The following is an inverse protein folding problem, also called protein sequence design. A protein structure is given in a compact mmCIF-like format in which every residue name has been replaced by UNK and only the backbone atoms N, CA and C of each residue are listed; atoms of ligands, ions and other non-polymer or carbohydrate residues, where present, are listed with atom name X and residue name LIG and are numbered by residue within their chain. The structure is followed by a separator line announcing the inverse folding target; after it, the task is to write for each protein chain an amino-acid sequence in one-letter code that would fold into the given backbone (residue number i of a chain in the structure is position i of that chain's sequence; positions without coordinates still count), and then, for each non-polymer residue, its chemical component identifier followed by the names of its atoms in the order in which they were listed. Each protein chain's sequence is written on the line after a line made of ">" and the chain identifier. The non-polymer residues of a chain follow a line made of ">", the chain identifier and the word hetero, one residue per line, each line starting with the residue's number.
data_IF_490505237388
#
_entry.id   IF_490505237388
#
_cell.length_a   1.000
_cell.length_b   1.000
_cell.length_c   1.000
_cell.angle_alpha   90.00
_cell.angle_beta   90.00
_cell.angle_gamma   90.00
#
_symmetry.space_group_name_H-M   'P 1'
#
loop_
_entity.id
_entity.type
_entity.pdbx_description
1 polymer ?
#
# COMPACT_ATOMS: atom_id res chain seq x y z
N UNK A 1 8.73 -24.64 15.47
CA UNK A 1 10.23 -24.95 14.75
C UNK A 1 10.32 -24.02 13.48
N UNK A 2 11.25 -23.36 13.34
CA UNK A 2 11.51 -21.77 12.22
C UNK A 2 11.99 -22.66 11.05
N UNK A 3 11.03 -22.99 9.99
CA UNK A 3 11.24 -23.54 8.66
C UNK A 3 12.05 -22.28 8.42
N UNK A 4 13.22 -22.95 8.07
CA UNK A 4 14.14 -22.61 7.22
C UNK A 4 13.88 -22.33 6.16
N UNK A 5 13.66 -21.04 5.64
CA UNK A 5 13.43 -20.91 4.28
C UNK A 5 14.77 -21.23 3.15
N UNK A 6 15.39 -22.26 2.61
CA UNK A 6 15.81 -22.99 2.13
C UNK A 6 15.63 -22.68 0.79
N UNK A 7 16.17 -21.66 0.08
CA UNK A 7 16.10 -21.52 -1.63
C UNK A 7 15.88 -22.56 -2.74
N UNK A 8 15.11 -23.16 -2.51
CA UNK A 8 14.83 -24.14 -3.88
C UNK A 8 14.87 -23.18 -5.03
N UNK A 9 15.37 -23.94 -6.14
CA UNK A 9 15.75 -23.22 -7.26
C UNK A 9 14.64 -22.70 -7.78
N UNK A 10 14.57 -21.49 -8.33
CA UNK A 10 13.62 -20.87 -8.70
C UNK A 10 13.20 -21.18 -10.23
N UNK A 11 11.98 -22.04 -10.63
CA UNK A 11 11.80 -21.72 -11.68
C UNK A 11 12.18 -20.46 -12.73
N UNK A 12 12.50 -20.45 -13.35
CA UNK A 12 13.50 -18.97 -14.28
C UNK A 12 11.43 -18.70 -14.71
N UNK A 13 10.80 -17.77 -14.07
CA UNK A 13 9.77 -17.19 -14.49
C UNK A 13 10.56 -16.39 -15.67
N UNK A 14 9.31 -16.40 -16.80
CA UNK A 14 9.82 -16.04 -17.97
C UNK A 14 10.23 -14.25 -17.61
N UNK A 15 11.31 -13.80 -18.52
CA UNK A 15 12.06 -12.16 -18.38
C UNK A 15 10.83 -11.44 -18.51
N UNK A 16 10.15 -10.80 -17.84
CA UNK A 16 9.19 -9.76 -17.81
C UNK A 16 9.03 -8.38 -18.30
N UNK A 17 8.90 -8.29 -19.79
CA UNK A 17 9.46 -7.48 -20.73
C UNK A 17 9.36 -5.80 -19.62
N UNK A 18 8.41 -5.56 -18.95
CA UNK A 18 8.50 -4.49 -18.36
C UNK A 18 9.47 -3.75 -17.21
N UNK A 19 10.43 -4.86 -17.07
CA UNK A 19 11.38 -4.55 -15.86
C UNK A 19 12.97 -4.44 -16.86
N UNK A 20 13.89 -3.44 -16.56
CA UNK A 20 15.26 -3.87 -17.16
C UNK A 20 16.27 -4.19 -16.03
N UNK A 21 17.27 -4.29 -16.34
CA UNK A 21 18.52 -4.47 -15.34
C UNK A 21 18.79 -3.75 -13.91
N UNK A 22 18.14 -2.00 -14.16
CA UNK A 22 18.38 -1.67 -12.93
C UNK A 22 16.87 -2.02 -11.54
N UNK A 23 16.17 -2.28 -12.55
CA UNK A 23 14.77 -2.73 -11.59
C UNK A 23 14.85 -3.53 -11.18
N UNK A 24 15.87 -5.23 -11.61
CA UNK A 24 16.21 -6.14 -10.97
C UNK A 24 16.92 -6.71 -9.60
N UNK A 25 18.19 -5.11 -10.20
CA UNK A 25 18.93 -4.94 -9.36
C UNK A 25 18.65 -4.16 -7.86
N UNK A 26 17.65 -3.41 -7.83
CA UNK A 26 16.70 -2.95 -6.95
C UNK A 26 15.71 -4.09 -6.51
N UNK A 27 15.12 -4.68 -6.85
CA UNK A 27 14.16 -5.74 -6.58
C UNK A 27 15.41 -7.07 -5.73
N UNK A 28 16.43 -6.75 -5.92
CA UNK A 28 17.57 -8.25 -5.17
C UNK A 28 18.11 -7.35 -4.17
N UNK A 29 17.87 -5.77 -3.84
CA UNK A 29 18.32 -5.52 -3.29
C UNK A 29 17.54 -5.19 -1.97
N UNK A 30 16.12 -4.54 -2.31
CA UNK A 30 14.89 -5.07 -1.36
C UNK A 30 14.56 -5.83 -1.08
N UNK A 31 14.76 -6.91 -1.61
CA UNK A 31 14.42 -8.23 -1.26
C UNK A 31 15.18 -9.10 -0.06
N UNK A 32 16.86 -8.51 0.08
CA UNK A 32 17.92 -8.57 1.05
C UNK A 32 17.42 -7.80 2.39
N UNK A 33 17.02 -6.65 2.25
CA UNK A 33 16.15 -6.02 3.03
C UNK A 33 15.51 -6.49 3.50
N UNK A 34 13.47 -6.73 3.27
CA UNK A 34 12.85 -7.40 3.83
C UNK A 34 13.09 -8.33 4.51
N UNK A 35 14.03 -9.22 3.23
CA UNK A 35 14.08 -10.74 4.37
C UNK A 35 15.01 -10.99 5.87
N UNK A 36 16.04 -9.54 5.71
CA UNK A 36 17.15 -9.43 6.71
C UNK A 36 16.37 -8.47 7.92
N UNK A 37 15.63 -7.76 7.74
CA UNK A 37 14.86 -6.52 8.44
C UNK A 37 13.69 -6.74 8.75
N UNK A 38 12.82 -6.68 7.84
CA UNK A 38 11.60 -6.96 7.90
C UNK A 38 10.61 -7.64 8.61
N UNK A 39 10.86 -9.36 7.90
CA UNK A 39 10.79 -10.53 8.12
C UNK A 39 10.99 -10.72 9.46
N UNK A 40 12.06 -10.52 10.06
CA UNK A 40 12.38 -11.41 11.43
C UNK A 40 11.71 -10.78 12.24
N UNK A 41 11.18 -9.59 12.35
CA UNK A 41 10.33 -8.93 13.18
C UNK A 41 8.79 -8.67 13.00
N UNK A 42 8.19 -9.12 11.82
CA UNK A 42 6.49 -9.02 10.98
C UNK A 42 5.64 -10.03 12.29
N UNK A 43 6.04 -11.32 12.41
CA UNK A 43 4.88 -12.06 13.62
C UNK A 43 5.12 -10.61 15.21
N UNK A 44 5.95 -10.26 15.50
CA UNK A 44 5.78 -9.37 16.63
C UNK A 44 5.09 -8.50 16.61
N UNK A 45 4.99 -7.45 15.10
CA UNK A 45 3.87 -6.67 14.87
C UNK A 45 2.86 -6.74 14.54
N UNK A 46 2.69 -8.26 14.15
CA UNK A 46 1.46 -8.40 13.77
C UNK A 46 0.70 -8.71 14.90
N UNK A 47 1.29 -9.47 15.80
CA UNK A 47 0.50 -8.97 17.68
C UNK A 47 0.52 -7.99 18.28
N UNK A 48 1.19 -7.37 18.04
CA UNK A 48 1.00 -5.62 18.92
C UNK A 48 0.16 -4.85 17.83
N UNK A 49 0.15 -5.43 16.24
CA UNK A 49 -0.68 -4.88 15.87
C UNK A 49 0.03 -2.94 15.15
N UNK A 50 0.56 -2.78 14.91
CA UNK A 50 1.79 -1.52 14.69
C UNK A 50 3.22 -2.14 14.13
N UNK A 51 3.68 -1.52 13.05
CA UNK A 51 4.95 -1.95 12.76
C UNK A 51 5.77 -0.71 13.32
N UNK A 52 7.01 -1.28 13.75
CA UNK A 52 8.12 -0.28 14.43
C UNK A 52 8.71 0.57 13.52
N UNK A 53 8.50 2.05 13.64
CA UNK A 53 8.84 2.80 13.32
C UNK A 53 10.56 2.81 12.62
N UNK A 54 11.48 2.61 13.17
CA UNK A 54 12.14 2.55 12.74
C UNK A 54 12.73 1.43 11.34
N UNK A 55 11.56 1.09 10.60
CA UNK A 55 11.11 0.11 9.44
C UNK A 55 11.46 1.25 8.97
N UNK A 56 11.00 2.42 8.93
CA UNK A 56 10.46 3.37 7.61
C UNK A 56 11.57 4.05 7.76
N UNK A 57 12.58 4.56 9.27
CA UNK A 57 14.02 4.95 8.44
C UNK A 57 14.69 4.36 8.21
N UNK A 58 15.16 3.14 8.53
CA UNK A 58 15.48 2.15 7.50
C UNK A 58 15.57 1.84 6.09
N UNK A 59 14.01 1.54 5.67
CA UNK A 59 14.38 1.91 4.71
C UNK A 59 14.30 3.37 3.76
N UNK A 60 14.25 4.48 4.50
CA UNK A 60 14.35 5.69 4.00
C UNK A 60 16.32 5.33 3.70
N UNK A 61 17.21 5.45 4.68
CA UNK A 61 18.24 5.00 4.51
C UNK A 61 18.58 4.50 3.64
N UNK A 62 18.58 3.00 3.16
CA UNK A 62 18.76 2.47 2.15
C UNK A 62 17.58 2.89 0.52
N UNK A 63 16.97 4.18 0.20
CA UNK A 63 16.64 4.31 -1.04
C UNK A 63 15.62 4.21 -1.30
N UNK A 64 14.49 3.01 -0.67
CA UNK A 64 13.39 2.38 -0.07
C UNK A 64 12.22 3.73 -0.17
N UNK A 65 12.65 4.19 0.17
CA UNK A 65 11.33 5.54 0.07
C UNK A 65 11.74 6.87 -0.49
N UNK A 66 10.42 7.14 -1.24
CA UNK A 66 10.46 9.00 -2.14
C UNK A 66 11.50 8.72 -3.17
N UNK A 67 10.97 7.24 -3.79
CA UNK A 67 11.55 7.32 -5.32
C UNK A 67 11.69 8.37 -6.22
N UNK A 68 10.31 8.69 -6.29
CA UNK A 68 10.14 9.96 -6.92
C UNK A 68 10.67 11.55 -6.33
N UNK A 69 10.81 11.36 -4.92
CA UNK A 69 11.42 12.76 -4.20
C UNK A 69 12.63 13.22 -5.17
N UNK A 70 12.74 14.71 -5.42
CA UNK A 70 13.85 15.05 -6.60
C UNK A 70 15.10 14.79 -5.11
N UNK A 71 16.07 14.56 -5.72
CA UNK A 71 17.79 13.99 -4.98
C UNK A 71 17.97 15.19 -3.78
N UNK A 72 18.10 16.57 -4.38
CA UNK A 72 17.89 17.54 -3.77
C UNK A 72 17.14 18.09 -1.94
N UNK A 73 16.32 16.63 -2.17
CA UNK A 73 14.93 16.53 -0.92
C UNK A 73 15.85 15.70 -0.50
N UNK A 74 16.79 14.48 -0.40
CA UNK A 74 17.29 13.05 -0.27
C UNK A 74 16.52 12.36 -0.92
N UNK A 75 15.67 12.44 -1.85
CA UNK A 75 14.70 11.29 -2.34
C UNK A 75 15.94 10.59 -3.69
N UNK A 76 15.45 9.60 -4.63
CA UNK A 76 15.52 9.27 -5.62
C UNK A 76 15.54 9.59 -6.62
N UNK A 77 15.10 10.65 -7.30
CA UNK A 77 15.16 11.48 -8.12
C UNK A 77 14.21 11.01 -9.55
N UNK A 78 13.51 9.76 -9.08
CA UNK A 78 13.45 8.93 -10.31
C UNK A 78 11.80 8.82 -10.24
N UNK A 79 10.98 8.91 -10.94
CA UNK A 79 9.61 9.12 -11.34
C UNK A 79 8.86 8.14 -12.26
N UNK A 80 10.07 6.81 -12.28
CA UNK A 80 9.61 5.53 -12.85
C UNK A 80 8.95 4.77 -11.88
N UNK A 81 7.71 4.78 -12.12
CA UNK A 81 6.76 4.14 -11.01
C UNK A 81 6.95 2.57 -11.16
N UNK A 82 7.85 1.68 -11.95
CA UNK A 82 8.16 0.40 -11.95
C UNK A 82 9.09 0.23 -10.26
N UNK A 83 9.93 1.04 -9.81
CA UNK A 83 10.68 0.86 -8.53
C UNK A 83 9.67 0.72 -7.34
N UNK A 84 8.63 1.24 -7.45
CA UNK A 84 7.39 1.38 -6.50
C UNK A 84 6.38 0.42 -6.64
N UNK A 85 6.31 -0.17 -7.99
CA UNK A 85 5.85 -1.39 -8.35
C UNK A 85 6.43 -2.93 -7.38
N UNK A 86 8.05 -2.61 -8.32
CA UNK A 86 8.99 -3.78 -7.46
C UNK A 86 8.20 -4.21 -5.81
N UNK A 87 8.36 -3.13 -5.26
CA UNK A 87 7.96 -2.92 -3.03
C UNK A 87 6.96 -3.48 -3.25
N UNK A 88 6.40 -3.04 -4.01
CA UNK A 88 4.68 -3.48 -3.59
C UNK A 88 4.53 -4.90 -4.52
N UNK A 89 5.01 -5.46 -5.15
CA UNK A 89 5.39 -6.99 -5.51
C UNK A 89 6.05 -7.95 -4.12
N UNK A 90 7.60 -7.16 -3.72
CA UNK A 90 7.99 -7.91 -3.18
C UNK A 90 7.59 -8.24 -1.36
N UNK A 91 6.87 -6.72 -1.26
CA UNK A 91 6.17 -6.97 0.06
C UNK A 91 4.98 -7.85 0.30
N UNK A 92 4.47 -7.62 -0.78
CA UNK A 92 3.53 -9.37 -0.86
C UNK A 92 3.84 -10.12 -1.09
N UNK A 93 5.06 -10.50 -2.27
CA UNK A 93 5.72 -12.02 -2.28
C UNK A 93 5.93 -12.24 -0.70
N UNK A 94 6.98 -11.64 -0.28
CA UNK A 94 7.43 -11.94 1.48
C UNK A 94 6.17 -12.47 2.50
N UNK A 95 5.07 -11.78 2.14
CA UNK A 95 4.09 -12.18 3.16
C UNK A 95 3.94 -10.79 4.32
N UNK A 96 4.43 -9.82 3.96
CA UNK A 96 4.63 -8.93 4.93
C UNK A 96 3.70 -7.75 4.87
N UNK A 97 3.00 -7.66 4.08
CA UNK A 97 1.62 -7.12 3.41
C UNK A 97 1.40 -5.93 4.76
N UNK A 98 1.44 -5.79 5.58
CA UNK A 98 1.29 -4.53 6.74
C UNK A 98 2.44 -3.62 6.67
N UNK A 99 3.85 -4.06 6.00
CA UNK A 99 4.46 -2.91 5.88
C UNK A 99 4.31 -1.80 5.34
N UNK A 100 3.58 -0.83 5.89
CA UNK A 100 2.92 0.36 5.28
C UNK A 100 3.67 1.07 4.39
N UNK A 101 4.94 0.87 3.82
CA UNK A 101 5.59 1.69 2.41
C UNK A 101 4.96 1.76 1.38
N UNK A 102 4.36 1.34 1.04
CA UNK A 102 3.61 1.18 -0.31
C UNK A 102 2.28 2.52 0.10
N UNK A 103 1.49 2.65 0.96
CA UNK A 103 0.71 3.38 1.49
C UNK A 103 1.64 4.61 1.45
N UNK A 104 2.83 5.17 2.18
CA UNK A 104 3.72 6.24 2.18
C UNK A 104 3.74 6.48 0.82
N UNK A 105 4.94 6.03 0.04
CA UNK A 105 5.52 6.24 -1.23
C UNK A 105 4.56 6.14 -2.59
N UNK A 106 3.51 5.48 -2.59
CA UNK A 106 2.21 5.39 -3.92
C UNK A 106 1.29 6.15 -3.70
N UNK A 107 1.01 6.60 -2.65
CA UNK A 107 -0.41 7.33 -2.01
C UNK A 107 0.03 8.58 -1.47
N UNK A 108 0.47 8.56 -0.36
CA UNK A 108 0.62 10.08 0.31
C UNK A 108 1.60 10.96 -0.71
N UNK A 109 3.02 10.39 -0.86
CA UNK A 109 4.31 11.56 -1.59
C UNK A 109 3.95 12.10 -2.57
N UNK A 110 2.58 11.42 -3.50
CA UNK A 110 2.36 12.31 -5.33
C UNK A 110 1.77 13.42 -4.12
N UNK A 111 1.03 13.38 -3.67
CA UNK A 111 0.13 14.74 -2.90
C UNK A 111 0.84 16.13 -2.78
N UNK A 112 2.11 15.59 -2.26
CA UNK A 112 3.19 16.74 -2.05
C UNK A 112 4.07 16.86 -3.25
N UNK A 113 3.96 16.05 -3.45
CA UNK A 113 4.92 16.07 -5.03
C UNK A 113 4.47 17.19 -6.04
N UNK A 114 3.10 17.02 -6.22
CA UNK A 114 2.57 17.63 -6.99
C UNK A 114 1.64 18.62 -6.82
N UNK A 115 1.29 19.05 -5.29
CA UNK A 115 0.86 19.93 -4.66
C UNK A 115 1.33 21.05 -4.15
N UNK A 116 1.88 20.49 -3.19
CA UNK A 116 2.60 21.81 -2.05
C UNK A 116 3.87 22.92 -3.13
N UNK A 117 3.44 23.68 -2.02
CA UNK A 117 4.61 24.74 -2.46
C UNK A 117 6.24 24.70 -2.47
N UNK A 118 6.83 25.72 -2.90
CA UNK A 118 8.33 25.46 -2.53
C UNK A 118 8.87 25.15 -0.81
N UNK A 119 8.04 26.27 -0.25
CA UNK A 119 8.59 26.06 1.10
C UNK A 119 8.16 24.82 1.85
N UNK A 120 6.68 24.51 1.52
CA UNK A 120 6.15 22.92 2.10
C UNK A 120 6.98 21.82 1.47
N UNK A 121 7.75 21.70 0.56
CA UNK A 121 7.85 20.76 -0.41
C UNK A 121 10.03 20.58 0.55
N UNK A 122 10.32 21.96 0.98
CA UNK A 122 11.55 21.72 1.92
C UNK A 122 11.32 21.42 3.05
N UNK A 123 10.40 22.19 3.70
CA UNK A 123 9.80 21.46 5.19
C UNK A 123 9.50 20.00 4.97
N UNK A 124 8.79 19.28 3.99
CA UNK A 124 7.99 17.74 4.35
C UNK A 124 8.82 16.56 3.87
N UNK A 125 9.68 16.93 2.63
CA UNK A 125 9.96 15.99 1.35
C UNK A 125 11.52 15.35 1.68
N UNK A 126 12.20 16.19 2.75
CA UNK A 126 13.75 15.14 3.47
C UNK A 126 13.37 14.26 4.42
N UNK A 127 11.93 14.99 5.42
CA UNK A 127 11.15 13.66 6.07
C UNK A 127 10.65 12.56 5.75
N UNK A 128 10.19 13.00 4.45
CA UNK A 128 9.81 11.62 4.11
C UNK A 128 10.33 10.70 3.10
N UNK A 129 11.15 10.87 2.62
CA UNK A 129 11.91 10.39 2.38
C UNK A 129 13.21 9.70 3.13
N UNK A 130 13.55 10.32 3.85
CA UNK A 130 14.29 9.76 5.07
C UNK A 130 13.55 8.47 6.03
N UNK A 131 12.08 8.74 6.00
CA UNK A 131 10.96 8.01 7.01
C UNK A 131 11.25 8.38 8.07
N UNK A 132 12.05 9.83 8.30
CA UNK A 132 11.48 10.59 9.84
C UNK A 132 10.00 11.03 9.81
N UNK A 133 9.49 11.23 8.63
CA UNK A 133 8.53 11.56 8.67
C UNK A 133 7.33 10.72 7.69
N UNK A 134 6.63 9.97 8.47
CA UNK A 134 5.89 9.15 8.63
C UNK A 134 4.22 9.42 7.70
N UNK A 135 3.57 9.62 6.80
CA UNK A 135 2.67 9.78 6.12
C UNK A 135 1.12 9.32 6.09
N UNK A 136 0.17 9.73 6.29
CA UNK A 136 -1.13 9.31 6.09
C UNK A 136 -2.22 10.64 5.25
N UNK A 137 -3.50 9.47 4.97
CA UNK A 137 -3.93 10.62 4.23
C UNK A 137 -5.54 10.01 5.00
N UNK A 138 -6.25 10.87 4.72
CA UNK A 138 -7.63 10.98 6.19
C UNK A 138 -8.27 11.38 5.07
N UNK A 139 -9.20 10.50 4.36
CA UNK A 139 -10.53 11.11 3.66
C UNK A 139 -12.18 10.11 3.93
N UNK A 140 -12.33 8.81 4.52
CA UNK A 140 -12.77 7.93 5.02
C UNK A 140 -13.45 8.34 6.66
N UNK A 141 -14.61 8.52 6.48
CA UNK A 141 -15.59 8.99 7.60
C UNK A 141 -16.18 7.99 8.42
N UNK A 142 -17.23 8.11 9.42
CA UNK A 142 -18.06 7.03 9.83
C UNK A 142 -18.88 6.86 8.73
N UNK A 143 -19.68 8.34 8.25
CA UNK A 143 -20.89 8.13 7.56
C UNK A 143 -20.67 8.24 6.00
N UNK A 144 -19.16 8.13 5.43
CA UNK A 144 -18.84 8.06 4.16
C UNK A 144 -17.49 7.58 3.68
N UNK A 145 -18.01 6.73 2.57
CA UNK A 145 -16.38 6.13 2.28
C UNK A 145 -16.65 6.09 0.78
N UNK A 146 -17.10 5.43 0.06
CA UNK A 146 -17.69 5.77 -1.62
C UNK A 146 -17.66 7.14 -2.06
N UNK A 147 -18.46 7.54 -1.63
CA UNK A 147 -18.98 9.06 -1.82
C UNK A 147 -18.45 9.89 -0.33
N UNK A 148 -17.31 10.42 -1.66
CA UNK A 148 -16.44 11.67 -0.85
C UNK A 148 -16.94 12.65 -0.99
N UNK A 149 -18.15 12.73 -1.87
CA UNK A 149 -18.74 14.41 -1.86
C UNK A 149 -19.85 14.68 -0.67
N UNK A 150 -19.70 13.42 0.48
CA UNK A 150 -20.49 13.28 1.53
C UNK A 150 -19.37 13.42 2.71
N UNK A 151 -18.23 14.31 2.37
CA UNK A 151 -17.16 14.40 3.79
C UNK A 151 -18.16 15.17 4.52
N UNK A 152 -18.23 15.69 5.48
CA UNK A 152 -18.36 16.12 6.87
C UNK A 152 -17.00 16.65 7.61
N UNK A 153 -16.36 16.63 7.75
CA UNK A 153 -15.12 17.08 7.89
C UNK A 153 -15.42 18.57 7.88
N UNK A 154 -15.03 19.71 8.33
CA UNK A 154 -15.19 21.07 7.92
C UNK A 154 -14.12 21.38 8.60
N UNK A 155 -13.30 22.39 8.01
CA UNK A 155 -12.41 23.49 8.13
C UNK A 155 -12.73 25.01 7.79
N UNK A 156 -12.94 25.55 8.51
CA UNK A 156 -13.34 27.16 8.55
C UNK A 156 -12.31 28.01 8.71
N UNK A 157 -11.98 28.56 8.00
CA UNK A 157 -11.08 29.90 7.74
C UNK A 157 -11.03 30.80 9.03
N UNK A 158 -10.19 31.09 9.84
CA UNK A 158 -10.06 32.17 11.05
C UNK A 158 -8.86 32.89 10.92
N UNK A 159 -8.65 33.81 10.13
CA UNK A 159 -7.37 34.65 10.26
C UNK A 159 -6.12 33.72 9.56
N UNK A 160 -4.78 33.21 9.66
CA UNK A 160 -4.29 32.52 9.40
C UNK A 160 -4.44 31.37 9.29
N UNK A 161 -5.27 30.67 10.26
CA UNK A 161 -5.45 29.52 10.42
C UNK A 161 -6.78 28.95 9.79
N UNK A 162 -7.03 27.70 9.84
CA UNK A 162 -7.65 26.43 8.93
C UNK A 162 -8.79 25.98 10.82
N UNK A 163 -9.89 26.25 11.40
CA UNK A 163 -10.45 25.99 12.50
C UNK A 163 -11.16 24.42 11.71
N UNK A 164 -10.30 23.47 12.17
CA UNK A 164 -10.28 21.67 11.60
C UNK A 164 -11.42 21.09 12.77
N UNK A 165 -12.73 20.40 12.42
CA UNK A 165 -13.79 19.74 13.27
C UNK A 165 -14.12 18.22 12.29
N UNK A 166 -14.17 17.51 12.86
CA UNK A 166 -14.57 16.31 12.69
C UNK A 166 -13.97 15.17 13.08
N UNK A 167 -13.86 13.79 12.16
CA UNK A 167 -13.81 12.72 12.62
C UNK A 167 -13.31 11.60 11.05
N UNK A 168 -12.66 10.78 11.36
CA UNK A 168 -11.76 10.07 10.34
C UNK A 168 -11.53 8.73 10.95
N UNK A 169 -12.13 7.94 10.18
CA UNK A 169 -11.72 6.40 10.11
C UNK A 169 -11.47 5.74 9.39
N UNK A 170 -10.45 4.27 9.65
CA UNK A 170 -9.68 3.70 8.67
C UNK A 170 -8.54 3.86 8.33
N UNK A 171 -8.26 4.78 9.05
CA UNK A 171 -6.87 5.71 8.30
C UNK A 171 -5.87 5.09 8.91
N UNK A 172 -5.36 4.17 7.53
CA UNK A 172 -4.27 3.39 7.57
C UNK A 172 -2.54 4.16 8.02
N UNK A 173 -1.56 3.69 8.49
CA UNK A 173 -0.91 4.49 9.52
C UNK A 173 -1.29 5.73 10.34
N UNK A 174 -2.51 5.57 10.59
CA UNK A 174 -2.57 7.00 11.55
C UNK A 174 -2.41 6.81 12.99
N UNK A 175 -1.48 5.65 13.60
CA UNK A 175 -1.20 5.86 14.61
C UNK A 175 0.37 5.92 14.36
N UNK A 176 1.06 5.50 13.40
CA UNK A 176 2.22 5.89 12.89
C UNK A 176 2.83 7.45 12.33
N UNK A 177 1.49 8.12 12.08
CA UNK A 177 1.51 8.82 10.63
C UNK A 177 2.43 10.43 11.99
N UNK A 178 3.12 11.34 11.37
CA UNK A 178 3.85 12.68 11.80
C UNK A 178 2.83 13.43 11.44
N UNK A 179 2.52 12.97 10.07
CA UNK A 179 1.89 14.22 9.01
C UNK A 179 0.58 13.72 8.48
N UNK A 180 -0.41 14.18 8.62
CA UNK A 180 -1.85 13.21 7.61
C UNK A 180 -2.47 14.34 6.74
N UNK A 181 -2.40 14.06 5.77
CA UNK A 181 -3.72 14.83 4.36
C UNK A 181 -4.99 14.69 4.94
N UNK A 182 -5.71 15.75 5.43
CA UNK A 182 -6.83 15.72 5.87
C UNK A 182 -7.92 16.22 4.52
N UNK A 183 -8.49 15.70 4.24
CA UNK A 183 -9.83 15.95 3.42
C UNK A 183 -11.06 16.53 4.21
N UNK A 184 -10.86 17.98 3.80
CA UNK A 184 -12.26 18.99 4.98
C UNK A 184 -12.72 19.31 3.46
N UNK A 185 -14.07 20.09 4.40
CA UNK A 185 -15.10 20.80 3.38
C UNK A 185 -14.69 22.46 4.19
N UNK A 186 -13.88 23.60 3.10
CA UNK A 186 -13.71 24.70 3.17
C UNK A 186 -14.72 25.75 2.86
N UNK A 187 -15.33 25.26 1.99
CA UNK A 187 -16.78 26.11 1.29
C UNK A 187 -17.87 25.37 1.46
N UNK A 188 -19.09 25.76 1.83
CA UNK A 188 -20.01 25.17 1.91
C UNK A 188 -21.12 25.28 0.64
N UNK A 189 -21.09 25.81 -0.26
CA UNK A 189 -21.96 25.94 -1.74
C UNK A 189 -21.83 24.49 -2.62
N UNK A 190 -20.97 23.49 -2.74
CA UNK A 190 -21.09 22.99 -3.61
C UNK A 190 -20.52 21.15 -3.07
N UNK A 191 -21.30 20.27 -3.89
CA UNK A 191 -21.39 18.77 -3.78
C UNK A 191 -19.73 18.15 -4.26
N UNK A 192 -19.61 18.75 -5.13
CA UNK A 192 -17.89 18.34 -5.37
C UNK A 192 -16.91 19.08 -5.25
N UNK A 193 -17.46 20.55 -5.05
CA UNK A 193 -16.50 22.09 -4.67
C UNK A 193 -16.15 21.70 -3.46
N UNK A 194 -15.31 22.48 -2.87
CA UNK A 194 -15.47 22.99 -1.21
C UNK A 194 -14.26 22.38 -0.54
N UNK A 195 -14.15 20.87 -1.31
CA UNK A 195 -13.22 20.09 -0.31
C UNK A 195 -12.07 20.76 -0.66
N UNK A 196 -10.98 20.84 0.70
CA UNK A 196 -10.00 20.91 0.39
C UNK A 196 -8.76 20.13 1.37
N UNK A 197 -7.24 19.52 1.03
CA UNK A 197 -6.02 19.15 1.77
C UNK A 197 -5.95 19.79 2.53
N UNK A 198 -5.60 19.25 4.07
CA UNK A 198 -5.18 20.12 5.12
C UNK A 198 -3.81 19.33 5.49
N UNK A 199 -2.42 19.31 5.70
CA UNK A 199 -1.72 18.96 6.36
C UNK A 199 -1.92 19.17 7.74
N UNK A 200 -2.48 18.24 8.57
CA UNK A 200 -2.54 18.27 10.13
C UNK A 200 -1.15 17.25 10.67
N UNK A 201 -0.52 17.89 11.53
CA UNK A 201 0.93 17.22 11.99
C UNK A 201 0.81 16.65 13.42
N UNK A 202 1.39 15.96 13.73
CA UNK A 202 1.67 15.69 15.38
C UNK A 202 1.85 15.96 16.18
N UNK A 203 0.70 16.66 17.25
CA UNK A 203 1.06 17.00 18.48
C UNK A 203 0.19 18.07 18.50
N UNK A 204 -0.34 18.51 17.10
CA UNK A 204 -1.52 19.58 16.96
C UNK A 204 -2.61 19.42 18.29
N UNK A 205 -2.76 21.21 19.16
CA UNK A 205 -3.64 20.81 20.17
C UNK A 205 -4.84 20.36 19.19
N UNK A 206 -6.33 19.56 19.53
CA UNK A 206 -7.25 18.86 19.79
C UNK A 206 -7.41 18.48 18.54
N UNK A 207 -5.81 17.63 18.01
CA UNK A 207 -5.44 16.32 17.15
C UNK A 207 -5.79 15.18 17.84
N UNK A 208 -6.75 14.13 17.82
CA UNK A 208 -6.55 12.95 18.42
C UNK A 208 -6.64 11.77 17.73
N UNK A 209 -5.50 10.84 17.92
CA UNK A 209 -5.81 9.61 17.53
C UNK A 209 -6.04 8.72 18.42
N UNK A 210 -7.86 8.09 18.41
CA UNK A 210 -7.88 7.39 18.75
C UNK A 210 -7.83 5.38 18.67
N UNK A 211 -8.64 4.68 19.04
CA UNK A 211 -7.83 3.32 19.00
C UNK A 211 -7.17 2.89 17.31
N UNK A 212 -6.23 1.93 17.75
CA UNK A 212 -5.66 1.42 16.38
C UNK A 212 -7.13 0.28 16.31
N UNK A 213 -7.30 -0.34 15.25
CA UNK A 213 -8.70 -1.09 14.83
C UNK A 213 -8.03 -2.30 14.36
N UNK A 214 -9.07 -3.24 15.56
CA UNK A 214 -9.02 -5.03 15.11
C UNK A 214 -9.36 -5.27 13.82
N UNK A 215 -8.50 -5.71 13.38
CA UNK A 215 -9.21 -6.11 11.36
C UNK A 215 -9.11 -7.76 11.67
N UNK A 216 -9.72 -8.34 10.23
CA UNK A 216 -9.56 -9.63 9.86
C UNK A 216 -8.40 -10.02 9.48
N UNK A 217 -7.42 -9.25 9.07
CA UNK A 217 -5.90 -9.41 8.67
C UNK A 217 -4.71 -7.97 8.89
N UNK A 218 -4.07 -8.21 8.49
CA UNK A 218 -2.77 -7.11 7.93
C UNK A 218 -3.05 -6.31 9.08
N UNK A 219 -3.20 -7.11 10.44
CA UNK A 219 -2.73 -6.42 11.39
C UNK A 219 -1.91 -5.76 12.26
N UNK A 220 -0.76 -5.83 11.67
CA UNK A 220 0.40 -5.16 11.97
C UNK A 220 0.28 -3.34 11.16
N UNK A 221 -0.61 -3.80 10.01
CA UNK A 221 -0.69 -2.27 9.16
C UNK A 221 -1.69 -1.21 10.29
N UNK A 222 -0.68 -0.55 11.28
CA UNK A 222 -2.28 0.47 12.10
C UNK A 222 -3.12 1.09 11.27
N UNK A 223 -4.31 0.87 11.83
CA UNK A 223 -5.67 1.62 11.21
C UNK A 223 -6.58 2.37 12.01
N UNK A 224 -6.38 3.81 12.45
CA UNK A 224 -6.73 4.41 13.29
C UNK A 224 -8.20 4.95 13.08
N UNK A 225 -8.44 5.71 13.99
CA UNK A 225 -9.87 6.37 14.03
C UNK A 225 -8.72 7.88 14.46
N UNK A 226 -9.36 8.97 13.51
CA UNK A 226 -8.95 10.48 13.94
C UNK A 226 -10.24 11.21 14.11
N UNK A 227 -9.94 11.89 15.35
CA UNK A 227 -10.66 13.05 15.90
C UNK A 227 -10.04 14.27 15.78
N UNK A 228 -10.62 15.25 15.19
CA UNK A 228 -10.71 16.86 15.07
C UNK A 228 -12.05 18.08 16.17
N UNK A 229 -10.88 18.30 17.23
CA UNK A 229 -11.93 19.47 17.60
C UNK A 229 -11.36 20.49 17.60
N UNK A 230 -11.83 21.72 16.99
CA UNK A 230 -11.09 22.91 17.44
C UNK A 230 -9.25 22.96 16.71
N UNK A 231 -8.85 22.02 15.68
CA UNK A 231 -7.54 22.44 15.50
C UNK A 231 -7.51 23.11 14.64
N UNK A 232 -6.31 24.36 15.33
CA UNK A 232 -5.66 25.59 14.73
C UNK A 232 -4.73 24.86 13.57
N UNK A 233 -5.25 24.78 12.52
CA UNK A 233 -4.05 24.78 11.17
C UNK A 233 -3.90 25.70 10.25
N UNK A 234 -2.47 25.77 10.30
CA UNK A 234 -2.03 27.27 9.65
C UNK A 234 -2.45 27.39 8.04
N UNK A 235 -2.49 28.63 7.65
CA UNK A 235 -3.08 28.39 6.28
C UNK A 235 -1.80 27.66 5.52
N UNK A 236 -0.72 27.76 5.68
CA UNK A 236 0.62 27.41 5.32
C UNK A 236 0.88 26.12 5.19
N UNK A 237 -0.46 25.04 5.71
CA UNK A 237 -0.61 23.54 5.81
C UNK A 237 -1.89 23.22 4.83
N UNK A 238 -2.05 23.92 4.23
CA UNK A 238 -2.85 23.96 3.08
C UNK A 238 -2.06 23.57 1.97
N UNK A 239 -2.53 21.89 1.44
CA UNK A 239 -1.83 21.63 0.00
C UNK A 239 -2.55 22.06 -1.25
N UNK A 240 -2.09 22.31 -1.99
CA UNK A 240 -2.91 23.33 -3.41
C UNK A 240 -3.49 24.31 -3.13
N UNK A 241 -4.94 24.19 -3.49
CA UNK A 241 -5.72 25.80 -3.94
C UNK A 241 -7.01 24.80 -2.99
N UNK A 242 -7.86 25.92 -2.33
CA UNK A 242 -8.70 25.59 -1.66
C UNK A 242 -10.06 25.12 -2.62
N UNK A 243 -10.44 24.06 -2.20
CA UNK A 243 -11.87 23.91 -2.78
C UNK A 243 -11.15 22.74 -4.01
N UNK A 244 -10.05 22.67 -4.17
CA UNK A 244 -9.60 21.91 -5.63
C UNK A 244 -9.24 20.24 -4.96
N UNK A 245 -9.33 19.94 -3.77
CA UNK A 245 -9.22 18.89 -3.01
C UNK A 245 -9.90 17.33 -3.63
N UNK A 246 -11.29 17.51 -4.07
CA UNK A 246 -11.86 16.72 -4.79
C UNK A 246 -11.18 16.14 -5.51
N UNK A 247 -10.94 17.06 -6.83
CA UNK A 247 -10.11 16.93 -8.08
C UNK A 247 -8.72 16.60 -7.93
N UNK A 248 -7.70 16.82 -6.83
CA UNK A 248 -6.66 15.90 -6.43
C UNK A 248 -6.26 14.79 -6.06
N UNK A 249 -7.83 14.47 -4.95
CA UNK A 249 -8.29 13.44 -4.38
C UNK A 249 -8.36 12.37 -5.83
N UNK A 250 -9.22 12.57 -6.81
CA UNK A 250 -9.68 11.69 -8.06
C UNK A 250 -8.34 11.51 -8.96
N UNK A 251 -7.46 12.56 -9.02
CA UNK A 251 -6.34 12.29 -10.04
C UNK A 251 -5.42 11.49 -9.84
N UNK A 252 -5.28 11.00 -8.33
CA UNK A 252 -3.91 9.97 -7.97
C UNK A 252 -4.60 8.81 -8.09
N UNK A 253 -6.18 8.29 -8.03
CA UNK A 253 -6.50 7.20 -7.58
C UNK A 253 -6.07 5.96 -9.03
N UNK A 254 -5.94 6.39 -10.15
CA UNK A 254 -5.24 5.47 -11.09
C UNK A 254 -4.28 4.68 -10.56
N UNK A 255 -3.23 5.46 -10.49
CA UNK A 255 -1.93 4.89 -9.45
C UNK A 255 -2.15 4.09 -8.30
N UNK A 256 -3.01 4.58 -7.10
CA UNK A 256 -3.20 3.96 -5.99
C UNK A 256 -4.28 2.48 -6.61
N UNK A 257 -4.71 2.66 -7.63
CA UNK A 257 -5.38 1.20 -8.12
C UNK A 257 -4.36 0.07 -9.03
N UNK A 258 -3.41 0.98 -9.60
CA UNK A 258 -2.23 0.06 -9.85
C UNK A 258 -1.58 -0.48 -9.31
N UNK A 259 -1.19 0.04 -7.72
CA UNK A 259 -0.68 -0.35 -6.96
C UNK A 259 -1.14 -2.04 -5.99
N UNK A 260 -2.37 -1.53 -6.02
CA UNK A 260 -2.84 -2.62 -5.32
C UNK A 260 -3.07 -3.96 -6.56
N UNK A 261 -3.53 -3.31 -7.64
CA UNK A 261 -3.20 -4.41 -8.65
C UNK A 261 -2.09 -5.30 -8.69
N UNK A 262 -1.28 -4.68 -8.74
CA UNK A 262 0.35 -5.21 -8.31
C UNK A 262 0.32 -5.99 -7.46
N UNK A 263 0.28 -5.46 -6.30
CA UNK A 263 0.45 -6.34 -4.88
C UNK A 263 -0.61 -7.31 -5.32
N UNK A 264 -1.77 -7.58 -5.19
CA UNK A 264 -2.40 -8.50 -5.91
C UNK A 264 -1.85 -9.71 -6.49
N UNK A 265 -1.66 -9.46 -7.57
CA UNK A 265 -0.75 -10.95 -8.18
C UNK A 265 0.35 -11.44 -7.80
N UNK A 266 0.52 -10.41 -7.03
CA UNK A 266 2.13 -11.03 -6.39
C UNK A 266 1.98 -12.01 -5.27
N UNK A 267 0.74 -12.11 -4.25
CA UNK A 267 0.23 -12.51 -3.49
C UNK A 267 -0.29 -13.73 -4.17
N UNK A 268 -1.01 -13.46 -5.10
CA UNK A 268 -1.65 -15.07 -5.82
C UNK A 268 -0.35 -15.84 -6.27
N UNK A 269 0.47 -14.98 -7.01
CA UNK A 269 1.47 -16.12 -7.40
C UNK A 269 2.17 -16.56 -6.09
N UNK A 270 2.64 -15.91 -5.12
CA UNK A 270 2.79 -16.44 -4.21
C UNK A 270 2.12 -17.95 -3.52
N UNK A 271 1.10 -17.38 -3.24
CA UNK A 271 0.40 -18.73 -2.84
C UNK A 271 0.26 -19.57 -3.64
N UNK A 272 0.38 -19.84 -5.09
CA UNK A 272 0.15 -21.15 -6.04
C UNK A 272 1.80 -21.69 -5.85
N UNK A 273 2.73 -21.30 -5.11
CA UNK A 273 4.51 -21.48 -5.33
C UNK A 273 3.93 -22.34 -4.16
N UNK A 274 4.08 -21.46 -3.05
CA UNK A 274 3.75 -22.30 -1.86
C UNK A 274 2.78 -23.55 -1.95
N UNK A 275 2.13 -23.51 -2.35
CA UNK A 275 0.98 -24.61 -2.61
C UNK A 275 1.26 -25.74 -3.23
N UNK A 276 1.82 -25.54 -4.58
CA UNK A 276 2.92 -25.96 -5.25
C UNK A 276 3.71 -26.92 -4.30
N UNK A 277 4.49 -26.58 -3.80
CA UNK A 277 5.76 -27.33 -2.96
C UNK A 277 4.77 -27.97 -1.58
N UNK A 278 3.66 -27.79 -1.45
CA UNK A 278 3.13 -28.36 -0.17
C UNK A 278 2.55 -29.51 -0.87
N UNK A 279 1.79 -29.43 -2.27
CA UNK A 279 1.04 -30.44 -2.32
C UNK A 279 2.41 -32.04 -3.08
N UNK A 280 3.35 -31.15 -3.54
CA UNK A 280 4.73 -31.98 -3.67
C UNK A 280 5.09 -33.09 -2.69
N UNK A 281 5.15 -33.06 -1.48
CA UNK A 281 5.85 -33.15 -0.12
C UNK A 281 4.87 -33.50 0.88
N UNK A 282 3.06 -33.46 0.51
CA UNK A 282 2.62 -33.87 1.22
C UNK A 282 1.79 -35.01 0.96
N UNK A 283 1.73 -36.33 1.61
CA UNK A 283 1.47 -37.35 1.14
C UNK A 283 0.34 -37.88 1.56
N UNK A 284 -1.14 -38.35 1.01
CA UNK A 284 -2.31 -38.90 0.97
C UNK A 284 -2.63 -40.38 -0.19
N UNK A 285 -3.02 -41.16 0.86
CA UNK A 285 -3.55 -42.51 -0.38
C UNK A 285 -1.99 -43.35 -0.90
N UNK A 286 -0.85 -42.98 -0.19
CA UNK A 286 0.22 -43.60 -0.25
C UNK A 286 0.80 -42.71 -1.79
N UNK A 287 0.30 -41.86 -2.05
CA UNK A 287 1.23 -40.62 -2.82
C UNK A 287 1.09 -39.42 -2.32
N UNK A 288 2.25 -38.42 -3.13
CA UNK A 288 1.76 -37.08 -2.85
C UNK A 288 0.85 -36.61 -3.75
N UNK A 289 0.43 -35.25 -3.19
CA UNK A 289 -1.15 -34.82 -3.19
C UNK A 289 -1.02 -34.30 -4.74
N UNK A 290 0.21 -33.99 -5.51
CA UNK A 290 0.13 -33.75 -6.60
C UNK A 290 0.09 -35.12 -7.33
N UNK A 291 -0.16 -36.27 -6.80
CA UNK A 291 -0.44 -36.77 -8.04
C UNK A 291 -1.81 -37.09 -8.30
N UNK A 292 -2.90 -36.67 -7.73
CA UNK A 292 -3.97 -36.71 -8.08
C UNK A 292 -4.57 -35.58 -8.93
N UNK A 293 -5.49 -36.21 -9.91
CA UNK A 293 -5.94 -35.19 -11.13
C UNK A 293 -6.35 -33.98 -10.96
N UNK A 294 -7.70 -33.72 -10.16
CA UNK A 294 -7.90 -32.56 -9.30
C UNK A 294 -6.59 -31.79 -8.89
N UNK A 295 -6.19 -32.03 -7.80
CA UNK A 295 -4.73 -31.53 -7.55
C UNK A 295 -3.93 -30.37 -8.62
N UNK A 296 -3.83 -31.48 -9.65
CA UNK A 296 -3.06 -30.67 -10.42
C UNK A 296 -3.42 -29.85 -11.35
N UNK A 297 -4.98 -29.71 -11.61
CA UNK A 297 -5.69 -29.27 -12.54
C UNK A 297 -5.76 -27.58 -11.76
N UNK A 298 -6.40 -27.69 -10.55
CA UNK A 298 -6.34 -26.66 -10.26
C UNK A 298 -5.57 -26.23 -9.54
N UNK A 299 -4.14 -26.50 -9.49
CA UNK A 299 -3.02 -25.67 -9.64
C UNK A 299 -2.66 -25.21 -11.11
N UNK A 300 -2.73 -25.94 -11.95
CA UNK A 300 -2.70 -25.39 -13.20
C UNK A 300 -3.37 -24.14 -13.58
N UNK A 301 -4.92 -24.50 -13.05
CA UNK A 301 -6.08 -23.25 -13.30
C UNK A 301 -5.33 -22.33 -12.58
N UNK A 302 -5.10 -21.55 -11.34
CA UNK A 302 -4.59 -21.32 -10.67
C UNK A 302 -3.79 -20.36 -10.93
N UNK A 303 -2.15 -20.80 -11.61
CA UNK A 303 -1.20 -20.47 -12.08
C UNK A 303 -1.50 -19.65 -13.36
N UNK A 304 -2.46 -20.39 -14.57
CA UNK A 304 -2.80 -19.61 -15.75
C UNK A 304 -3.66 -18.68 -15.21
N UNK A 305 -4.47 -18.60 -14.94
CA UNK A 305 -5.08 -16.82 -13.91
C UNK A 305 -4.60 -16.16 -13.48
N UNK A 306 -3.24 -16.23 -12.59
CA UNK A 306 -2.50 -15.78 -12.00
C UNK A 306 -1.61 -14.94 -13.77
N UNK A 307 -1.08 -15.87 -14.03
CA UNK A 307 -0.62 -15.49 -15.77
C UNK A 307 -1.00 -14.39 -16.30
N UNK A 308 -2.53 -14.54 -16.86
CA UNK A 308 -3.52 -14.22 -17.70
C UNK A 308 -3.12 -12.68 -16.67
N UNK A 309 -3.92 -12.66 -15.97
CA UNK A 309 -4.21 -11.22 -15.13
C UNK A 309 -2.58 -10.06 -15.00
N UNK A 310 -1.44 -11.25 -14.58
CA UNK A 310 0.08 -10.59 -14.52
C UNK A 310 -0.09 -9.77 -16.20
N UNK A 311 0.09 -10.74 -17.19
CA UNK A 311 0.34 -9.78 -18.34
C UNK A 311 -0.48 -8.80 -18.37
N UNK A 312 -1.97 -8.50 -17.97
CA UNK A 312 -2.80 -7.21 -18.22
C UNK A 312 -2.02 -6.03 -17.35
N UNK A 313 -2.07 -6.07 -15.69
CA UNK A 313 -1.26 -5.80 -15.23
C UNK A 313 -0.21 -4.99 -15.11
N UNK A 314 0.73 -5.68 -16.05
CA UNK A 314 2.19 -5.47 -16.53
C UNK A 314 2.17 -4.37 -17.89
N UNK A 315 1.00 -4.53 -18.58
CA UNK A 315 0.74 -3.50 -19.28
C UNK A 315 -0.12 -2.25 -19.40
N UNK A 316 -0.86 -2.67 -17.86
CA UNK A 316 -1.10 -1.22 -17.09
C UNK A 316 0.07 -0.49 -16.57
N UNK A 317 0.74 -1.10 -16.01
CA UNK A 317 2.14 -0.56 -15.45
C UNK A 317 3.07 0.08 -16.44
N UNK A 318 3.25 -0.62 -18.11
CA UNK A 318 3.90 0.26 -18.63
C UNK A 318 3.37 1.75 -19.43
N UNK A 319 1.60 1.79 -19.12
CA UNK A 319 0.68 2.55 -19.84
C UNK A 319 1.01 3.80 -18.69
N UNK A 320 1.00 2.93 -17.56
CA UNK A 320 1.51 4.35 -16.11
C UNK A 320 2.45 4.77 -16.79
N UNK A 321 3.98 4.26 -16.69
CA UNK A 321 5.24 4.83 -16.98
C UNK A 321 5.44 5.35 -18.07
N UNK A 322 4.33 5.21 -19.03
CA UNK A 322 4.40 6.44 -20.39
C UNK A 322 3.30 7.61 -20.46
N UNK A 323 2.48 7.61 -18.76
CA UNK A 323 1.64 8.59 -18.76
C UNK A 323 0.17 8.17 -19.59
N UNK A 324 0.11 7.14 -19.65
CA UNK A 324 -1.18 6.61 -20.57
C UNK A 324 -1.96 6.21 -20.11
N UNK A 325 -1.80 5.85 -18.86
CA UNK A 325 -2.87 5.03 -18.09
C UNK A 325 -4.03 5.69 -17.59
N UNK A 326 -5.19 4.88 -17.86
CA UNK A 326 -6.21 6.10 -18.11
C UNK A 326 -7.11 5.02 -16.88
N UNK A 327 -7.94 6.44 -16.10
CA UNK A 327 -8.65 5.68 -15.22
C UNK A 327 -9.89 4.67 -14.64
N UNK A 328 -10.34 4.27 -15.82
CA UNK A 328 -11.20 3.17 -16.25
C UNK A 328 -10.37 1.97 -16.68
N UNK A 329 -9.19 2.23 -16.79
CA UNK A 329 -8.13 1.00 -17.20
C UNK A 329 -7.54 0.15 -15.67
N UNK A 330 -7.00 1.28 -15.42
CA UNK A 330 -6.83 1.41 -13.89
C UNK A 330 -7.83 0.87 -13.12
N UNK A 331 -9.12 0.81 -12.83
CA UNK A 331 -10.33 0.30 -11.95
C UNK A 331 -9.96 -1.14 -12.74
N UNK A 332 -10.26 -1.43 -13.60
CA UNK A 332 -10.25 -2.80 -14.42
C UNK A 332 -9.16 -3.44 -14.04
N UNK A 333 -8.00 -3.21 -13.55
CA UNK A 333 -6.99 -3.62 -13.66
C UNK A 333 -6.82 -4.26 -12.16
N UNK A 334 -7.25 -3.19 -11.20
CA UNK A 334 -7.53 -3.51 -9.74
C UNK A 334 -9.12 -4.32 -9.35
N UNK A 335 -9.92 -4.46 -10.27
CA UNK A 335 -11.29 -5.46 -9.97
C UNK A 335 -10.66 -6.69 -10.37
N UNK A 336 -9.85 -6.75 -11.59
CA UNK A 336 -9.72 -7.89 -11.89
C UNK A 336 -8.32 -8.96 -11.12
N UNK A 337 -7.24 -7.70 -10.63
CA UNK A 337 -6.55 -8.75 -10.23
C UNK A 337 -6.52 -9.34 -8.56
N UNK A 338 -7.70 -8.22 -7.70
CA UNK A 338 -7.79 -8.68 -6.43
C UNK A 338 -9.15 -9.82 -6.96
N UNK A 339 -9.72 -10.08 -7.39
CA UNK A 339 -11.04 -10.61 -7.85
C UNK A 339 -9.97 -12.76 -7.97
N UNK A 340 -9.31 -12.05 -9.17
CA UNK A 340 -8.37 -13.26 -9.00
C UNK A 340 -7.25 -13.97 -7.65
N UNK A 341 -6.53 -12.71 -7.12
CA UNK A 341 -6.14 -13.17 -5.66
C UNK A 341 -6.95 -14.07 -5.18
N UNK A 342 -8.45 -13.59 -4.45
CA UNK A 342 -9.49 -14.14 -3.73
C UNK A 342 -9.53 -15.46 -4.53
N UNK A 343 -9.77 -15.68 -5.49
CA UNK A 343 -9.98 -16.79 -5.86
C UNK A 343 -8.92 -17.94 -5.94
N UNK A 344 -7.61 -17.53 -6.46
CA UNK A 344 -6.62 -18.31 -6.30
C UNK A 344 -6.37 -18.68 -4.89
N UNK A 345 -5.90 -17.72 -3.96
CA UNK A 345 -5.94 -18.24 -2.46
C UNK A 345 -6.85 -18.84 -2.03
N UNK A 346 -7.83 -19.00 -2.09
CA UNK A 346 -9.19 -20.14 -1.43
C UNK A 346 -9.18 -21.09 -2.05
N UNK A 347 -8.47 -21.53 -3.70
CA UNK A 347 -8.37 -23.09 -4.54
C UNK A 347 -7.24 -23.25 -3.28
N UNK A 348 -6.42 -22.18 -3.36
CA UNK A 348 -4.63 -22.71 -2.77
C UNK A 348 -4.80 -23.47 -1.27
N UNK A 349 -5.48 -22.47 -0.74
CA UNK A 349 -6.02 -22.87 0.72
C UNK A 349 -6.96 -24.13 0.98
N UNK A 350 -7.83 -24.21 0.11
CA UNK A 350 -8.92 -25.93 0.00
C UNK A 350 -7.51 -27.09 -0.22
N UNK A 351 -6.34 -26.93 -1.06
CA UNK A 351 -5.56 -27.92 -1.44
C UNK A 351 -4.90 -28.27 -0.27
N UNK A 352 -4.52 -27.09 0.96
CA UNK A 352 -3.94 -27.05 1.59
C UNK A 352 -4.64 -28.77 2.90
N UNK A 353 -5.65 -28.16 2.77
CA UNK A 353 -7.05 -29.06 3.76
C UNK A 353 -7.01 -28.24 5.05
N UNK A 354 -6.72 -29.29 6.28
CA UNK A 354 -6.85 -28.76 7.70
C UNK A 354 -5.66 -27.57 7.88
N UNK A 355 -4.88 -27.90 7.15
CA UNK A 355 -3.54 -27.09 7.29
C UNK A 355 -3.96 -26.02 6.82
N UNK A 356 -4.35 -25.10 5.79
CA UNK A 356 -5.09 -23.97 5.58
C UNK A 356 -6.05 -23.35 6.04
N UNK A 357 -6.22 -23.92 7.19
CA UNK A 357 -6.98 -22.92 8.29
C UNK A 357 -6.19 -22.75 9.59
N UNK A 358 -4.87 -23.42 9.31
CA UNK A 358 -3.97 -23.51 10.47
C UNK A 358 -2.92 -21.75 10.46
N UNK A 359 -3.27 -20.81 11.22
CA UNK A 359 -2.15 -19.29 11.30
C UNK A 359 -1.04 -19.53 10.77
N UNK A 360 -0.11 -21.23 11.32
CA UNK A 360 1.26 -21.02 11.20
C UNK A 360 1.16 -21.01 9.93
N UNK A 361 0.59 -21.51 8.97
CA UNK A 361 0.51 -21.74 7.28
C UNK A 361 0.93 -20.27 6.29
N UNK A 362 1.69 -20.12 5.86
CA UNK A 362 1.63 -18.84 5.08
C UNK A 362 0.36 -18.66 4.10
N UNK A 363 -0.62 -19.62 3.46
CA UNK A 363 -1.59 -19.51 2.59
C UNK A 363 -3.27 -19.22 3.48
N UNK A 364 -2.82 -18.88 5.12
CA UNK A 364 -4.06 -19.37 5.53
C UNK A 364 -4.35 -17.45 6.18
#
# INVERSE_FOLDING_TARGET
>A
MASTINGSARSVAPERGVYGPDHEAFRDSFRRFLATRVVPGYETWEREGVIAREMFTEAGSHGFLGMAIPEEFGGGGSDDFRFNAIIAEEVSYAGVMSFGVNLHNDICVPYFLHYATDEQRHRWLPGLASGELIAAIAMTEPGTGSDLAGIATTAVLDGDHYVLNGSKTFISNGINADIVIVAARTESDSRHGGLSLLVVERGMEGFERGRNLDKIGMHAQDTAELSFTDVRVPVANLLGESGRGFRYLVSNLPQERLTIAVASVAAAARAVELTADYVNERKAFGKPLAAQQNTRFTIADAHVQTEVTRAFVDNCLALHVDGALSADRAAMAKLAATENQDRVVDACLQLLGGYGYMAEYPVS
#
